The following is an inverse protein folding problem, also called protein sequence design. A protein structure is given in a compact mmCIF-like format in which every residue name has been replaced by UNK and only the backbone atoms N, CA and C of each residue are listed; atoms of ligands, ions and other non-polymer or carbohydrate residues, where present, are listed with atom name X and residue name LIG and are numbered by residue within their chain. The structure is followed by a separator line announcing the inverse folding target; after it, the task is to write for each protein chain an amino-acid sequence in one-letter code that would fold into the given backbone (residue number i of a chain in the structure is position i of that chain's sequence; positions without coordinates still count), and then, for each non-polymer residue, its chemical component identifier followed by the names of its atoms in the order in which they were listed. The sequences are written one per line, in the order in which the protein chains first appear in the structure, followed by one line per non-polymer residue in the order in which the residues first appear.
data_IF_236824498674
#
_entry.id   IF_236824498674
#
_cell.length_a   1.000
_cell.length_b   1.000
_cell.length_c   1.000
_cell.angle_alpha   90.00
_cell.angle_beta   90.00
_cell.angle_gamma   90.00
#
_symmetry.space_group_name_H-M   'P 1'
#
loop_
_entity.id
_entity.type
_entity.pdbx_description
1 polymer ?
#
# COMPACT_ATOMS: atom_id res chain seq x y z
N UNK A 1 22.10 -9.63 10.10
CA UNK A 1 19.96 -10.09 9.67
C UNK A 1 20.67 -10.64 8.64
N UNK A 2 19.90 -12.13 9.04
CA UNK A 2 20.23 -12.88 7.67
C UNK A 2 18.38 -13.14 6.56
N UNK A 3 17.98 -13.10 5.47
CA UNK A 3 16.91 -13.20 4.53
C UNK A 3 15.33 -13.26 5.82
N UNK A 4 16.00 -14.57 6.35
CA UNK A 4 14.75 -15.39 7.10
C UNK A 4 14.05 -14.74 8.37
N UNK A 5 14.65 -14.14 8.62
CA UNK A 5 14.54 -12.95 10.01
C UNK A 5 13.49 -11.81 9.37
N UNK A 6 13.97 -10.93 8.09
CA UNK A 6 13.12 -9.86 7.39
C UNK A 6 11.70 -10.50 7.28
N UNK A 7 11.39 -11.71 6.55
CA UNK A 7 10.33 -12.27 5.93
C UNK A 7 9.24 -12.30 7.62
N UNK A 8 10.13 -12.86 8.52
CA UNK A 8 9.13 -12.75 9.87
C UNK A 8 8.99 -11.73 10.49
N UNK A 9 9.75 -10.96 10.42
CA UNK A 9 9.38 -8.94 11.04
C UNK A 9 8.39 -8.88 9.87
N UNK A 10 8.33 -8.76 8.74
CA UNK A 10 7.08 -8.35 7.88
C UNK A 10 6.07 -8.66 8.12
N UNK A 11 5.88 -10.31 8.23
CA UNK A 11 4.72 -11.21 8.76
C UNK A 11 4.35 -10.73 10.11
N UNK A 12 5.23 -10.59 10.76
CA UNK A 12 5.19 -9.99 12.39
C UNK A 12 4.02 -8.81 12.41
N UNK A 13 4.67 -7.59 11.75
CA UNK A 13 4.46 -6.38 11.36
C UNK A 13 2.72 -6.23 10.61
N UNK A 14 2.55 -6.90 9.65
CA UNK A 14 1.31 -7.53 9.05
C UNK A 14 0.33 -7.81 10.17
N UNK A 15 0.33 -9.09 10.82
CA UNK A 15 -0.34 -9.30 12.18
C UNK A 15 -0.32 -8.21 13.21
N UNK A 16 0.42 -7.71 13.46
CA UNK A 16 0.29 -6.58 14.37
C UNK A 16 -0.30 -5.42 14.45
N UNK A 17 -1.13 -5.22 13.03
CA UNK A 17 -1.97 -4.24 12.02
C UNK A 17 -3.04 -5.07 11.72
N UNK A 18 -3.74 -6.46 12.37
CA UNK A 18 -4.79 -6.77 12.10
C UNK A 18 -4.95 -7.14 10.88
N UNK A 19 -3.73 -8.18 10.34
CA UNK A 19 -3.96 -8.76 9.16
C UNK A 19 -4.09 -10.31 9.40
N UNK A 20 -5.16 -10.89 8.65
CA UNK A 20 -4.97 -12.31 8.54
C UNK A 20 -4.35 -13.56 7.98
N UNK A 21 -3.76 -14.23 7.95
CA UNK A 21 -2.86 -14.83 7.29
C UNK A 21 -3.57 -15.25 5.92
N UNK A 22 -4.06 -15.18 5.82
CA UNK A 22 -5.15 -15.49 4.30
C UNK A 22 -4.96 -14.07 3.23
N UNK A 23 -4.81 -12.86 4.39
CA UNK A 23 -5.08 -11.67 3.74
C UNK A 23 -3.21 -11.11 3.32
N UNK A 24 -2.40 -11.98 4.46
CA UNK A 24 -0.83 -12.17 4.14
C UNK A 24 -1.00 -12.81 2.87
N UNK A 25 -1.24 -13.63 2.46
CA UNK A 25 -0.95 -14.83 1.92
C UNK A 25 -1.22 -14.22 0.20
N UNK A 26 -2.39 -13.66 0.29
CA UNK A 26 -2.82 -13.02 -1.02
C UNK A 26 -2.01 -12.20 -1.42
N UNK A 27 -1.72 -11.11 -0.38
CA UNK A 27 -0.59 -10.10 -0.94
C UNK A 27 0.57 -10.57 -1.07
N UNK A 28 1.52 -11.45 -0.80
CA UNK A 28 2.79 -12.12 -0.95
C UNK A 28 2.17 -12.68 -2.22
N UNK A 29 1.24 -13.15 -2.51
CA UNK A 29 1.09 -13.88 -3.80
C UNK A 29 1.17 -12.85 -4.98
N UNK A 30 1.01 -12.01 -4.87
CA UNK A 30 0.62 -10.77 -5.84
C UNK A 30 1.93 -10.22 -5.92
N UNK A 31 2.67 -10.00 -4.56
CA UNK A 31 3.60 -9.17 -4.68
C UNK A 31 4.82 -9.58 -3.58
N UNK A 32 5.28 -10.56 -4.04
CA UNK A 32 7.16 -11.08 -3.06
C UNK A 32 7.61 -10.55 -2.49
N UNK A 33 7.88 -9.44 -3.25
CA UNK A 33 8.83 -8.52 -2.82
C UNK A 33 8.35 -8.09 -1.36
N UNK A 34 7.25 -7.41 -1.26
CA UNK A 34 6.76 -6.87 0.18
C UNK A 34 7.38 -7.46 1.43
N UNK A 35 7.79 -9.41 1.18
CA UNK A 35 8.65 -9.89 2.32
C UNK A 35 10.11 -9.31 2.81
N UNK A 36 11.01 -8.63 1.76
CA UNK A 36 12.00 -8.26 1.90
C UNK A 36 12.06 -6.51 2.05
N UNK A 37 11.29 -5.99 2.56
CA UNK A 37 10.82 -4.86 2.61
C UNK A 37 11.38 -4.35 4.18
N UNK A 38 11.91 -3.27 4.42
CA UNK A 38 12.25 -2.82 5.39
C UNK A 38 11.16 -2.09 6.23
N UNK A 39 10.72 -2.93 7.16
CA UNK A 39 9.31 -2.51 7.95
C UNK A 39 8.86 -1.26 8.48
N UNK A 40 9.87 -0.34 8.89
CA UNK A 40 9.91 0.75 9.92
C UNK A 40 10.15 1.69 8.10
N UNK A 41 11.61 1.80 7.69
CA UNK A 41 11.42 2.51 6.24
C UNK A 41 10.24 2.60 4.94
N UNK A 42 9.99 1.54 4.67
CA UNK A 42 9.14 1.18 3.65
C UNK A 42 7.93 0.65 3.93
N UNK A 43 7.53 0.08 4.76
CA UNK A 43 6.00 -0.49 4.80
C UNK A 43 5.24 0.70 5.66
N UNK A 44 5.98 0.78 6.83
CA UNK A 44 4.96 1.73 8.29
C UNK A 44 5.15 3.18 7.36
N UNK A 45 5.39 3.69 6.66
CA UNK A 45 5.68 5.33 6.10
C UNK A 45 3.79 4.88 5.16
N UNK A 46 3.67 3.88 4.56
CA UNK A 46 2.77 3.87 3.38
C UNK A 46 1.71 3.19 4.01
N UNK A 47 1.75 2.19 5.31
CA UNK A 47 0.39 2.10 5.56
C UNK A 47 -0.19 3.24 6.85
N UNK A 48 0.72 3.88 7.24
CA UNK A 48 0.54 5.75 7.94
C UNK A 48 -0.36 6.20 6.92
N UNK A 49 -0.37 6.64 5.95
CA UNK A 49 -0.20 7.32 4.82
C UNK A 49 -2.18 6.58 4.41
N UNK A 50 -2.25 5.71 4.18
CA UNK A 50 -3.88 4.77 4.40
C UNK A 50 -4.32 5.03 5.19
N UNK A 51 -4.04 5.12 6.25
CA UNK A 51 -5.02 5.06 7.44
C UNK A 51 -5.36 6.60 8.10
N UNK A 52 -4.08 7.72 7.30
CA UNK A 52 -4.54 9.52 7.49
C UNK A 52 -5.68 9.34 6.43
N UNK A 53 -5.82 8.62 5.46
CA UNK A 53 -7.22 8.42 4.48
C UNK A 53 -7.86 7.91 5.08
N UNK A 54 -8.18 7.51 6.17
CA UNK A 54 -9.04 6.94 6.88
C UNK A 54 -9.39 5.30 6.73
N UNK A 55 -8.27 4.36 6.02
CA UNK A 55 -8.02 3.10 5.36
C UNK A 55 -7.65 2.52 6.82
N UNK A 56 -8.51 1.88 7.73
CA UNK A 56 -8.26 1.36 8.88
C UNK A 56 -8.22 -0.02 8.59
N UNK A 57 -8.10 -0.72 9.61
CA UNK A 57 -8.37 -2.29 10.04
C UNK A 57 -8.76 -3.18 8.90
N UNK A 58 -10.24 -3.74 8.80
CA UNK A 58 -10.73 -4.95 7.87
C UNK A 58 -10.64 -4.35 6.42
N UNK A 59 -10.83 -2.75 6.18
CA UNK A 59 -10.21 -2.13 4.69
C UNK A 59 -9.03 -1.86 4.39
N UNK A 60 -8.32 -1.61 5.46
CA UNK A 60 -6.96 -1.85 4.93
C UNK A 60 -6.50 -3.13 4.43
N UNK A 61 -6.70 -4.41 5.59
CA UNK A 61 -6.37 -6.15 5.40
C UNK A 61 -7.27 -5.90 3.90
N UNK A 62 -8.15 -5.87 3.46
CA UNK A 62 -8.87 -6.13 2.09
C UNK A 62 -8.27 -5.42 0.87
N UNK A 63 -8.06 -3.95 0.97
CA UNK A 63 -7.37 -3.32 0.37
C UNK A 63 -5.87 -4.02 -0.28
N UNK A 64 -5.02 -4.08 1.19
CA UNK A 64 -3.79 -4.72 0.76
C UNK A 64 -3.64 -5.87 0.01
N UNK A 65 -4.62 -7.10 0.23
CA UNK A 65 -4.77 -8.29 0.04
C UNK A 65 -4.60 -8.24 -1.53
N UNK A 66 -5.46 -7.55 -2.20
CA UNK A 66 -6.11 -7.74 -3.72
C UNK A 66 -5.14 -6.33 -4.23
N UNK A 67 -4.31 -5.04 -3.59
CA UNK A 67 -3.72 -4.23 -4.19
C UNK A 67 -2.14 -3.63 -3.60
N UNK A 68 -1.32 -5.03 -3.26
CA UNK A 68 -0.26 -5.19 -2.31
C UNK A 68 0.52 -4.34 -2.96
N UNK A 69 1.10 -4.31 -4.13
CA UNK A 69 1.49 -2.95 -5.15
C UNK A 69 1.47 -1.72 -5.05
N UNK A 70 0.67 -1.27 -4.19
CA UNK A 70 0.64 0.18 -3.27
C UNK A 70 1.78 0.13 -2.35
N UNK A 71 2.40 -1.08 -2.06
CA UNK A 71 3.53 -0.96 -1.00
C UNK A 71 4.85 -0.90 -1.84
N UNK A 72 4.62 -1.13 -2.84
CA UNK A 72 5.82 -0.73 -3.92
C UNK A 72 6.06 0.40 -4.13
N UNK A 73 5.14 1.19 -4.20
CA UNK A 73 5.46 3.13 -4.84
C UNK A 73 6.11 3.84 -4.05
N UNK A 74 6.35 4.44 -3.86
CA UNK A 74 7.04 5.69 -3.35
C UNK A 74 5.72 6.66 -3.11
N UNK A 75 6.29 6.95 -1.76
CA UNK A 75 5.30 7.79 -0.49
C UNK A 75 4.89 9.21 -1.29
N UNK A 76 6.22 10.05 -1.62
CA UNK A 76 6.48 10.96 -2.07
C UNK A 76 6.43 11.12 -3.57
N UNK A 77 6.83 10.68 -4.92
CA UNK A 77 6.38 10.46 -6.02
C UNK A 77 5.35 10.20 -6.41
N UNK A 78 4.73 9.11 -5.70
CA UNK A 78 4.03 8.49 -6.54
C UNK A 78 2.00 8.61 -5.71
N UNK A 79 2.28 8.35 -4.32
CA UNK A 79 1.10 8.05 -3.74
C UNK A 79 0.50 9.67 -3.77
N UNK A 80 1.20 10.34 -3.22
CA UNK A 80 0.82 11.93 -2.61
C UNK A 80 0.38 12.24 -3.65
N UNK A 81 1.28 12.44 -4.78
CA UNK A 81 0.62 13.61 -6.48
C UNK A 81 -0.98 12.71 -6.54
N UNK A 82 -1.11 11.49 -6.50
CA UNK A 82 -2.07 10.82 -7.02
C UNK A 82 -3.19 11.36 -6.26
N UNK A 83 -3.37 11.39 -4.59
CA UNK A 83 -3.98 11.30 -3.88
C UNK A 83 -4.54 13.16 -3.68
N UNK A 84 -3.83 13.60 -3.97
CA UNK A 84 -4.05 15.04 -4.22
C UNK A 84 -4.68 15.41 -5.82
N UNK A 85 -4.50 14.82 -6.98
CA UNK A 85 -5.53 14.73 -7.95
C UNK A 85 -6.65 14.05 -7.91
N UNK A 86 -6.66 12.83 -6.93
CA UNK A 86 -8.11 12.30 -7.09
C UNK A 86 -9.34 13.00 -5.76
N UNK A 87 -8.25 13.77 -4.99
CA UNK A 87 -9.28 14.41 -4.05
C UNK A 87 -9.78 15.82 -4.71
N UNK A 88 -8.84 16.27 -5.96
CA UNK A 88 -9.72 17.28 -6.75
C UNK A 88 -10.40 16.87 -7.61
N UNK A 89 -10.93 15.67 -8.34
CA UNK A 89 -11.60 15.56 -9.38
C UNK A 89 -12.63 14.33 -8.88
N UNK A 90 -12.43 13.40 -7.68
CA UNK A 90 -13.51 12.80 -7.33
C UNK A 90 -14.39 13.35 -5.88
N UNK A 91 -13.11 13.72 -5.11
CA UNK A 91 -14.11 14.07 -3.79
C UNK A 91 -14.07 15.58 -3.55
N UNK A 92 -13.89 16.95 -4.34
CA UNK A 92 -14.53 17.90 -4.64
C UNK A 92 -14.16 18.74 -2.77
N UNK A 93 -12.91 17.76 -2.28
CA UNK A 93 -12.90 18.81 -0.60
C UNK A 93 -13.93 18.38 -0.02
N UNK A 94 -15.00 17.18 -0.40
CA UNK A 94 -15.55 16.58 1.10
C UNK A 94 -14.60 16.02 1.69
N UNK A 95 -14.60 16.47 3.74
CA UNK A 95 -14.17 16.02 4.77
C UNK A 95 -14.53 14.25 4.80
N UNK A 96 -13.23 13.64 4.42
CA UNK A 96 -13.36 12.03 4.37
C UNK A 96 -13.96 11.55 3.02
N UNK A 97 -13.57 11.69 2.15
CA UNK A 97 -14.05 10.75 1.09
C UNK A 97 -13.57 9.20 1.20
N UNK A 98 -14.45 8.63 1.12
CA UNK A 98 -13.98 7.16 0.61
C UNK A 98 -13.35 6.41 0.55
N UNK A 99 -12.56 6.73 0.51
CA UNK A 99 -10.74 6.61 0.13
C UNK A 99 -10.68 4.98 -0.37
N UNK A 100 -10.91 4.31 0.55
CA UNK A 100 -11.22 2.79 0.26
C UNK A 100 -11.65 2.12 -1.11
N UNK A 101 -13.21 2.82 -1.24
CA UNK A 101 -14.09 2.50 -2.32
C UNK A 101 -13.25 3.27 -3.65
N UNK A 102 -12.51 4.37 -3.65
CA UNK A 102 -11.59 5.40 -4.38
C UNK A 102 -10.61 4.40 -4.78
N UNK A 103 -9.26 3.89 -4.01
CA UNK A 103 -8.70 3.49 -4.08
C UNK A 103 -8.79 1.82 -4.98
N UNK A 104 -9.97 1.25 -4.41
CA UNK A 104 -10.30 0.25 -5.04
C UNK A 104 -10.97 0.22 -6.63
N UNK A 105 -11.61 1.38 -6.86
CA UNK A 105 -12.02 1.75 -8.57
C UNK A 105 -11.15 1.96 -9.12
N UNK A 106 -9.82 2.71 -8.69
CA UNK A 106 -9.04 3.74 -9.30
C UNK A 106 -7.56 2.38 -9.71
N UNK A 107 -7.49 1.04 -10.12
CA UNK A 107 -6.59 0.22 -10.68
C UNK A 107 -5.26 1.41 -11.22
N UNK A 108 -5.72 2.04 -12.03
CA UNK A 108 -4.73 3.11 -11.81
C UNK A 108 -3.28 3.45 -11.35
N UNK A 109 -3.86 4.15 -10.22
CA UNK A 109 -3.27 4.88 -8.67
C UNK A 109 -1.84 3.27 -8.65
N UNK A 110 -1.97 2.03 -8.86
CA UNK A 110 -1.29 0.84 -8.57
C UNK A 110 -0.63 0.46 -9.95
N UNK A 111 -1.25 0.64 -11.14
CA UNK A 111 -0.03 0.50 -12.28
C UNK A 111 0.25 1.21 -12.54
N UNK A 112 0.55 2.63 -12.41
CA UNK A 112 1.54 2.97 -12.67
C UNK A 112 3.03 2.49 -12.67
N UNK A 113 3.61 1.89 -13.56
CA UNK A 113 4.89 1.05 -13.78
C UNK A 113 5.73 2.50 -14.70
N UNK A 114 6.17 3.64 -13.84
CA UNK A 114 7.36 4.23 -14.44
C UNK A 114 8.02 2.86 -15.35
N UNK A 115 7.59 3.53 -17.05
CA UNK A 115 8.76 2.76 -17.87
C UNK A 115 9.49 2.93 -18.12
N UNK A 116 10.26 1.79 -17.68
CA UNK A 116 11.77 1.83 -17.42
C UNK A 116 12.67 2.71 -18.10
N UNK A 117 12.41 3.75 -17.49
CA UNK A 117 13.48 4.72 -18.83
C UNK A 117 15.13 3.71 -17.74
N UNK A 118 15.57 3.44 -18.33
CA UNK A 118 17.17 3.09 -18.67
C UNK A 118 17.45 4.24 -18.92
N UNK A 119 17.81 5.15 -18.14
CA UNK A 119 18.68 6.18 -18.88
C UNK A 119 20.03 5.84 -18.10
N UNK A 120 21.61 5.72 -19.16
CA UNK A 120 22.69 5.52 -18.78
C UNK A 120 23.36 6.27 -18.36
#
# INVERSE_FOLDING_TARGET
MTAIQLCESVVDFFKSIGFTDAQIQSAVRNVPQILLADVEKTLKPKIQLLQELGITGSDLGRLLSTKAIILTRSVEKILKPCIEVLDKVLINGTDNGDWFRVLRRCDWVVTQIPSLETDS
#
